data_IF_545480382520
#
_entry.id   IF_545480382520
#
_cell.length_a   1.000
_cell.length_b   1.000
_cell.length_c   1.000
_cell.angle_alpha   90.00
_cell.angle_beta   90.00
_cell.angle_gamma   90.00
#
_symmetry.space_group_name_H-M   'P 1'
#
loop_
_entity.id
_entity.type
_entity.pdbx_description
1 polymer ?
#
# COMPACT_ATOMS: atom_id res chain seq x y z
N UNK A 1 4.88 15.00 -21.48
CA UNK A 1 3.65 14.40 -21.95
C UNK A 1 3.20 14.89 -20.53
N UNK A 2 2.07 14.57 -20.64
CA UNK A 2 0.90 14.54 -19.34
C UNK A 2 0.87 13.42 -19.01
N UNK A 3 0.99 13.30 -17.63
CA UNK A 3 0.59 11.95 -17.02
C UNK A 3 -0.08 11.65 -15.38
N UNK A 4 -0.79 10.94 -15.56
CA UNK A 4 -1.77 10.62 -14.02
C UNK A 4 -1.39 10.11 -13.25
N UNK A 5 -1.42 10.65 -11.87
CA UNK A 5 -1.25 9.79 -10.25
C UNK A 5 -2.62 9.49 -9.68
N UNK A 6 -2.49 8.25 -9.71
CA UNK A 6 -3.77 8.34 -8.90
C UNK A 6 -3.71 7.41 -6.99
N UNK A 7 -3.98 8.30 -6.15
CA UNK A 7 -4.36 7.93 -5.09
C UNK A 7 -4.09 9.31 -3.96
N UNK A 8 -4.63 9.32 -2.99
CA UNK A 8 -4.39 10.69 -2.09
C UNK A 8 -3.50 10.37 -0.68
N UNK A 9 -2.49 9.48 -0.75
CA UNK A 9 -1.64 9.27 0.48
C UNK A 9 -0.17 9.59 0.21
N UNK A 10 0.61 9.23 1.18
CA UNK A 10 2.64 10.03 0.85
C UNK A 10 2.67 9.85 -0.55
N UNK A 11 2.56 8.18 -0.81
CA UNK A 11 3.22 7.65 -1.78
C UNK A 11 2.93 8.28 -2.97
N UNK A 12 1.64 8.72 -2.82
CA UNK A 12 1.13 9.18 -4.28
C UNK A 12 1.80 10.37 -4.52
N UNK A 13 1.60 11.17 -3.39
CA UNK A 13 2.68 12.66 -3.36
C UNK A 13 3.66 12.81 -4.09
N UNK A 14 4.36 12.05 -3.53
CA UNK A 14 6.21 11.69 -3.21
C UNK A 14 5.60 11.52 -4.86
N UNK A 15 5.21 10.51 -5.58
CA UNK A 15 5.57 10.12 -7.02
C UNK A 15 5.11 11.71 -7.58
N UNK A 16 3.97 12.30 -7.36
CA UNK A 16 3.47 13.41 -8.39
C UNK A 16 4.43 14.45 -8.26
N UNK A 17 4.84 14.76 -6.81
CA UNK A 17 5.87 15.59 -6.94
C UNK A 17 7.46 15.39 -7.80
N UNK A 18 7.73 14.11 -7.73
CA UNK A 18 9.12 13.81 -8.24
C UNK A 18 8.67 13.96 -9.88
N UNK A 19 7.25 13.23 -10.29
CA UNK A 19 7.64 13.05 -11.72
C UNK A 19 7.28 14.85 -12.40
N UNK A 20 6.34 15.40 -12.10
CA UNK A 20 6.62 16.81 -12.00
C UNK A 20 7.61 17.63 -12.65
N UNK A 21 8.96 17.30 -12.29
CA UNK A 21 9.99 17.67 -12.85
C UNK A 21 10.41 17.69 -14.08
N UNK A 22 9.59 16.45 -14.76
CA UNK A 22 10.07 16.06 -16.37
C UNK A 22 8.66 15.96 -17.22
N UNK A 23 7.55 15.28 -16.36
CA UNK A 23 6.14 15.65 -17.06
C UNK A 23 5.86 16.97 -17.42
N UNK A 24 5.23 17.71 -18.35
CA UNK A 24 4.75 18.48 -18.88
C UNK A 24 3.13 19.16 -17.94
N UNK A 25 2.63 18.28 -17.56
CA UNK A 25 1.23 18.03 -16.51
C UNK A 25 1.18 17.13 -15.78
N UNK A 26 1.24 16.91 -14.42
CA UNK A 26 0.65 15.99 -13.56
C UNK A 26 -0.62 16.11 -13.12
N UNK A 27 -1.34 15.30 -13.32
CA UNK A 27 -3.09 15.31 -12.81
C UNK A 27 -2.73 13.74 -11.83
N UNK A 28 -3.00 14.53 -10.36
CA UNK A 28 -3.44 13.74 -9.44
C UNK A 28 -4.53 13.72 -9.19
N UNK A 29 -5.66 12.04 -9.49
CA UNK A 29 -6.65 11.84 -9.18
C UNK A 29 -6.93 11.03 -7.41
N UNK A 30 -7.96 11.87 -6.99
CA UNK A 30 -8.06 11.37 -5.76
C UNK A 30 -9.47 11.33 -5.23
N UNK A 31 -9.81 9.91 -4.93
CA UNK A 31 -11.02 9.24 -4.54
C UNK A 31 -11.76 10.03 -3.61
N UNK A 32 -10.94 11.23 -2.33
CA UNK A 32 -11.67 11.54 -1.27
C UNK A 32 -11.90 12.78 -1.98
N UNK A 33 -12.56 13.67 -0.92
CA UNK A 33 -13.02 15.20 -0.64
C UNK A 33 -11.73 15.73 -0.55
N UNK A 34 -10.58 15.35 0.04
CA UNK A 34 -9.49 16.16 0.78
C UNK A 34 -8.24 15.08 0.96
N UNK A 35 -7.04 15.81 1.66
CA UNK A 35 -5.82 14.91 1.38
C UNK A 35 -5.56 14.94 3.18
N UNK A 36 -5.91 15.72 3.76
CA UNK A 36 -5.30 15.81 5.32
C UNK A 36 -5.34 14.42 5.96
N UNK A 37 -6.21 13.86 6.17
CA UNK A 37 -6.50 12.92 6.45
C UNK A 37 -5.36 11.88 6.14
N UNK A 38 -4.62 12.14 5.35
CA UNK A 38 -4.20 10.33 4.45
C UNK A 38 -2.32 11.19 3.99
N UNK A 39 -2.40 12.34 3.98
CA UNK A 39 -1.32 13.24 3.40
C UNK A 39 -0.79 13.89 4.36
N UNK A 40 0.62 14.23 4.57
CA UNK A 40 1.65 15.00 5.33
C UNK A 40 1.32 16.48 5.15
N UNK A 41 1.24 17.15 5.80
CA UNK A 41 0.90 18.77 5.30
C UNK A 41 1.46 19.01 4.32
N UNK A 42 3.35 18.63 4.47
CA UNK A 42 4.24 19.14 4.07
C UNK A 42 4.10 18.85 2.48
N UNK A 43 4.20 17.56 2.43
CA UNK A 43 3.66 16.94 0.88
C UNK A 43 2.40 17.73 -0.05
N UNK A 44 1.21 18.38 0.81
CA UNK A 44 0.33 19.06 0.45
C UNK A 44 0.69 19.63 -0.08
N UNK A 45 1.27 20.74 0.86
CA UNK A 45 2.10 22.05 0.74
C UNK A 45 2.53 22.45 -0.74
N UNK A 46 3.80 20.92 -0.99
CA UNK A 46 4.09 21.17 -1.81
C UNK A 46 3.16 20.98 -3.62
N UNK A 47 2.22 20.10 -3.27
CA UNK A 47 1.68 19.38 -4.29
C UNK A 47 0.59 21.22 -5.01
N UNK A 48 -0.11 21.91 -3.86
CA UNK A 48 -0.48 23.29 -4.00
C UNK A 48 0.17 23.98 -4.94
N UNK A 49 1.33 24.42 -4.19
CA UNK A 49 2.64 25.01 -4.68
C UNK A 49 2.95 24.78 -6.31
N UNK A 50 2.96 23.92 -6.90
CA UNK A 50 3.64 23.32 -7.89
C UNK A 50 2.60 23.23 -9.16
N UNK A 51 3.17 24.45 -10.04
CA UNK A 51 1.96 24.93 -11.16
C UNK A 51 2.13 23.70 -12.32
N UNK A 52 2.80 22.42 -12.20
CA UNK A 52 2.75 21.27 -12.93
C UNK A 52 1.83 20.24 -12.50
N UNK A 53 1.20 20.57 -10.98
CA UNK A 53 0.28 19.43 -10.78
C UNK A 53 -1.06 20.40 -10.66
N UNK A 54 -1.95 19.27 -10.97
CA UNK A 54 -3.25 19.40 -10.79
C UNK A 54 -4.24 18.59 -10.00
N UNK A 55 -4.69 19.04 -8.89
CA UNK A 55 -5.36 17.89 -7.69
C UNK A 55 -6.90 17.75 -8.08
N UNK A 56 -7.41 16.52 -8.59
CA UNK A 56 -8.66 16.24 -9.16
C UNK A 56 -9.12 15.46 -7.71
N UNK A 57 -10.08 16.06 -6.90
CA UNK A 57 -10.62 15.60 -5.81
C UNK A 57 -11.86 14.73 -5.99
N UNK A 58 -12.55 14.10 -5.13
CA UNK A 58 -13.77 13.03 -5.96
C UNK A 58 -13.55 12.46 -7.43
N UNK A 59 -12.35 12.09 -7.09
CA UNK A 59 -12.12 11.67 -8.81
C UNK A 59 -11.98 10.10 -9.14
N UNK A 60 -12.04 9.54 -9.93
CA UNK A 60 -11.61 8.01 -10.23
C UNK A 60 -11.74 7.58 -11.64
N UNK A 61 -10.63 6.85 -11.93
CA UNK A 61 -10.68 6.53 -13.79
C UNK A 61 -11.90 5.91 -13.95
N UNK A 62 -12.30 5.28 -14.63
CA UNK A 62 -13.74 4.91 -15.26
C UNK A 62 -13.44 4.08 -16.71
N UNK A 63 -12.36 4.29 -17.24
CA UNK A 63 -12.53 3.59 -18.60
C UNK A 63 -10.45 3.76 -18.57
N UNK A 64 -10.11 2.96 -19.41
CA UNK A 64 -8.68 3.10 -19.91
C UNK A 64 -9.04 2.47 -21.26
N UNK A 65 -8.42 3.66 -22.65
CA UNK A 65 -8.50 2.99 -24.24
C UNK A 65 -7.37 3.27 -24.64
N UNK A 66 -7.26 2.18 -25.58
CA UNK A 66 -6.59 1.99 -26.62
C UNK A 66 -6.01 0.43 -27.20
N UNK A 67 -5.20 0.49 -28.07
CA UNK A 67 -5.43 -0.71 -28.75
C UNK A 67 -3.99 -1.65 -28.03
N UNK A 68 -2.51 -1.51 -28.45
CA UNK A 68 -1.31 -1.99 -28.56
C UNK A 68 -1.00 -1.10 -27.25
N UNK A 69 -1.21 -0.10 -26.63
CA UNK A 69 -0.68 0.98 -25.68
C UNK A 69 -2.03 1.36 -24.99
N UNK A 70 -2.14 2.63 -23.75
CA UNK A 70 -2.51 3.04 -23.45
C UNK A 70 -2.93 4.56 -24.35
N UNK A 71 -4.25 4.87 -24.88
CA UNK A 71 -3.86 6.46 -25.63
C UNK A 71 -4.58 6.91 -24.92
N UNK A 72 -6.09 6.87 -24.20
CA UNK A 72 -7.05 7.88 -23.84
C UNK A 72 -7.27 7.24 -22.28
N UNK A 73 -7.70 8.33 -21.01
CA UNK A 73 -7.95 7.75 -19.75
C UNK A 73 -9.31 8.54 -19.80
N UNK A 74 -10.45 7.68 -19.68
CA UNK A 74 -11.82 8.42 -18.87
C UNK A 74 -12.06 8.37 -17.73
N UNK A 75 -11.95 9.43 -16.85
CA UNK A 75 -11.98 9.99 -15.66
C UNK A 75 -13.76 10.10 -14.99
N UNK A 76 -14.01 10.17 -13.84
CA UNK A 76 -15.34 10.53 -13.20
C UNK A 76 -15.22 11.35 -12.50
N UNK A 77 -16.11 12.36 -12.25
CA UNK A 77 -16.36 13.53 -11.01
C UNK A 77 -17.18 12.65 -10.34
N UNK A 78 -17.01 11.90 -8.88
CA UNK A 78 -17.83 11.04 -8.18
C UNK A 78 -19.04 12.04 -7.22
N UNK A 79 -18.72 13.22 -7.34
CA UNK A 79 -19.94 14.07 -6.66
C UNK A 79 -20.73 14.96 -8.07
N UNK A 80 -20.20 14.61 -9.23
CA UNK A 80 -21.29 15.13 -10.63
C UNK A 80 -21.90 14.15 -11.33
N UNK A 81 -21.09 13.02 -11.34
CA UNK A 81 -21.25 11.73 -12.14
C UNK A 81 -20.87 12.81 -13.64
N UNK A 82 -19.95 13.19 -13.36
CA UNK A 82 -19.51 13.90 -14.92
C UNK A 82 -18.47 13.28 -15.62
N UNK A 83 -18.09 12.77 -17.00
CA UNK A 83 -17.00 12.15 -17.17
C UNK A 83 -16.15 12.91 -18.12
N UNK A 84 -15.35 12.86 -18.38
CA UNK A 84 -14.31 13.40 -19.74
C UNK A 84 -13.10 12.65 -20.08
N UNK A 85 -12.82 12.48 -21.02
CA UNK A 85 -11.87 11.57 -21.80
C UNK A 85 -10.28 12.52 -22.18
N UNK A 86 -9.21 11.75 -21.63
CA UNK A 86 -8.40 12.62 -21.53
C UNK A 86 -7.33 11.56 -22.73
N UNK A 87 -6.69 12.34 -23.05
CA UNK A 87 -5.29 11.63 -24.34
C UNK A 87 -3.92 11.65 -23.55
N UNK A 88 -4.01 10.72 -22.36
CA UNK A 88 -2.83 10.58 -21.73
C UNK A 88 -2.66 9.15 -22.01
N UNK A 89 -1.24 8.69 -21.88
CA UNK A 89 -0.68 7.52 -21.98
C UNK A 89 0.09 6.73 -20.87
N UNK A 90 0.63 7.92 -19.61
CA UNK A 90 0.80 7.16 -18.55
C UNK A 90 0.19 7.31 -17.14
N UNK A 91 -0.39 6.16 -16.78
CA UNK A 91 -0.86 6.47 -15.32
C UNK A 91 -0.15 5.54 -13.99
N UNK A 92 0.47 6.14 -13.02
CA UNK A 92 1.03 5.71 -11.80
C UNK A 92 -0.06 5.45 -10.70
N UNK A 93 -0.21 4.44 -10.66
CA UNK A 93 -1.55 3.46 -9.63
C UNK A 93 -0.78 3.23 -8.05
N UNK A 94 -0.92 4.55 -6.90
CA UNK A 94 -0.51 4.54 -5.78
C UNK A 94 -1.19 4.34 -4.71
N UNK A 95 -2.70 3.70 -5.03
CA UNK A 95 -3.53 3.31 -3.90
C UNK A 95 -3.34 2.44 -2.92
N UNK A 96 -2.08 1.86 -2.86
CA UNK A 96 -1.91 1.12 -1.59
C UNK A 96 -1.61 -0.63 -2.78
N UNK A 97 -1.52 -1.51 -1.59
CA UNK A 97 -1.19 -2.73 -1.90
C UNK A 97 -2.36 -3.79 -1.02
N UNK A 98 -3.20 -4.82 -1.79
CA UNK A 98 -3.37 -6.50 -1.60
C UNK A 98 -2.31 -7.14 -0.95
N UNK A 99 -2.09 -8.02 0.22
CA UNK A 99 -1.45 -9.22 0.09
C UNK A 99 -1.86 -9.86 -0.84
N UNK A 100 -1.02 -10.76 -1.26
CA UNK A 100 -1.47 -12.42 -2.09
C UNK A 100 -1.51 -13.41 -1.15
N UNK A 101 -1.91 -13.31 -0.02
CA UNK A 101 -2.04 -14.32 1.41
C UNK A 101 -3.19 -15.05 1.61
N UNK A 102 -4.17 -15.37 0.29
CA UNK A 102 -5.54 -16.37 0.40
C UNK A 102 -5.11 -17.30 0.79
N UNK A 103 -3.70 -18.02 0.29
CA UNK A 103 -3.54 -19.37 0.10
C UNK A 103 -2.80 -19.43 1.86
N UNK A 104 -2.61 -18.42 2.71
CA UNK A 104 -2.58 -18.88 4.47
C UNK A 104 -3.45 -19.32 5.27
N UNK A 105 -4.56 -18.84 4.58
CA UNK A 105 -5.68 -18.63 5.66
C UNK A 105 -5.55 -19.91 6.42
N UNK A 106 -6.60 -20.39 7.48
CA UNK A 106 -6.53 -21.22 8.19
C UNK A 106 -5.05 -22.21 8.53
N UNK A 107 -4.18 -21.37 8.00
CA UNK A 107 -2.37 -21.93 8.12
C UNK A 107 -1.74 -20.95 9.05
N UNK A 108 -2.04 -19.42 8.68
CA UNK A 108 -1.65 -18.65 9.36
C UNK A 108 -2.98 -16.90 10.27
N UNK A 109 -2.52 -16.63 10.81
CA UNK A 109 -3.46 -15.66 11.04
C UNK A 109 -2.80 -14.55 10.70
N UNK A 110 -4.09 -13.95 10.04
CA UNK A 110 -4.40 -13.05 9.10
C UNK A 110 -5.30 -11.38 9.65
N UNK A 111 -4.85 -10.33 9.35
CA UNK A 111 -5.72 -9.14 10.24
C UNK A 111 -6.90 -9.33 8.82
N UNK A 112 -7.63 -8.30 9.03
CA UNK A 112 -9.13 -8.13 8.28
C UNK A 112 -8.60 -8.06 6.57
N UNK A 113 -7.21 -7.20 6.04
CA UNK A 113 -6.87 -7.18 5.33
C UNK A 113 -6.41 -8.31 4.26
N UNK A 114 -5.68 -9.39 4.87
CA UNK A 114 -5.18 -10.39 4.94
C UNK A 114 -3.51 -9.81 5.28
N UNK A 115 -3.33 -9.55 5.72
CA UNK A 115 -1.63 -9.03 6.13
C UNK A 115 -1.53 -10.44 7.14
N UNK A 116 -0.31 -10.67 7.33
CA UNK A 116 0.06 -11.96 8.00
C UNK A 116 0.71 -11.13 9.63
N UNK A 117 -0.54 -11.57 10.49
CA UNK A 117 -0.05 -10.87 12.03
C UNK A 117 1.53 -11.67 12.34
N UNK A 118 2.34 -10.91 13.01
CA UNK A 118 3.01 -11.35 13.85
C UNK A 118 3.59 -10.71 15.53
N UNK A 119 4.42 -11.36 15.66
CA UNK A 119 4.48 -10.93 17.59
C UNK A 119 3.83 -10.54 18.40
N UNK A 120 3.30 -9.47 18.92
CA UNK A 120 2.48 -8.96 19.42
C UNK A 120 1.35 -8.42 18.68
N UNK A 121 1.06 -8.34 17.62
CA UNK A 121 -0.26 -8.31 16.81
C UNK A 121 -1.17 -9.79 16.97
N UNK A 122 -0.68 -10.66 17.52
CA UNK A 122 -0.67 -12.15 17.86
C UNK A 122 -1.85 -11.98 19.35
N UNK A 123 -1.06 -11.45 19.96
CA UNK A 123 -1.80 -11.47 21.43
C UNK A 123 -3.31 -10.29 21.34
N UNK A 124 -3.67 -9.77 20.68
CA UNK A 124 -4.75 -8.87 20.49
C UNK A 124 -5.73 -9.84 19.01
N UNK A 125 -5.26 -10.49 18.43
CA UNK A 125 -6.22 -10.98 17.42
C UNK A 125 -7.08 -12.23 18.10
N UNK A 126 -8.42 -12.03 18.03
CA UNK A 126 -9.12 -12.70 17.95
C UNK A 126 -9.13 -14.58 17.36
N UNK A 127 -9.39 -15.24 18.65
CA UNK A 127 -8.65 -16.88 17.55
C UNK A 127 -10.35 -17.19 17.09
N UNK A 128 -9.94 -17.30 15.82
CA UNK A 128 -11.03 -18.25 15.06
C UNK A 128 -10.97 -19.10 14.48
N UNK A 129 -11.41 -19.74 13.51
CA UNK A 129 -11.28 -21.80 12.98
C UNK A 129 -9.93 -20.81 11.58
N UNK A 130 -10.19 -19.78 11.47
CA UNK A 130 -9.27 -19.39 10.18
C UNK A 130 -8.00 -18.61 11.21
N UNK A 131 -8.00 -18.03 11.88
CA UNK A 131 -6.56 -17.12 12.78
C UNK A 131 -6.11 -18.22 14.29
N UNK A 132 -5.36 -19.19 13.51
CA UNK A 132 -4.96 -19.96 15.08
C UNK A 132 -4.01 -19.51 15.82
N UNK A 133 -4.23 -19.72 17.36
CA UNK A 133 -3.80 -19.37 18.65
C UNK A 133 -2.20 -19.56 18.43
N UNK A 134 -1.21 -18.70 18.81
CA UNK A 134 0.07 -18.86 19.49
C UNK A 134 -0.04 -20.25 20.32
N UNK A 135 0.61 -20.79 20.01
CA UNK A 135 0.66 -22.68 20.63
C UNK A 135 1.39 -22.58 21.75
N UNK A 136 2.73 -21.92 22.11
CA UNK A 136 3.73 -21.52 23.16
C UNK A 136 3.56 -20.66 23.87
N UNK A 137 4.23 -21.55 25.48
CA UNK A 137 4.06 -20.62 26.68
C UNK A 137 4.54 -19.48 26.82
N UNK A 138 5.96 -19.66 25.85
CA UNK A 138 7.01 -18.10 25.20
C UNK A 138 6.03 -17.24 24.35
N UNK A 139 6.22 -15.87 24.82
CA UNK A 139 6.11 -15.09 23.43
C UNK A 139 5.97 -15.27 22.30
N UNK A 140 5.52 -14.98 21.01
CA UNK A 140 5.95 -15.29 19.53
C UNK A 140 7.16 -13.57 19.26
N UNK A 141 8.08 -14.43 18.48
CA UNK A 141 9.06 -13.40 18.62
C UNK A 141 8.68 -12.25 17.40
N UNK A 142 9.67 -10.80 17.74
CA UNK A 142 8.95 -9.66 16.51
C UNK A 142 8.45 -9.90 15.45
N UNK A 143 8.99 -10.89 14.72
CA UNK A 143 8.35 -11.06 13.51
C UNK A 143 7.77 -12.72 13.21
N UNK A 144 7.89 -13.24 14.57
CA UNK A 144 7.28 -14.82 14.40
C UNK A 144 5.61 -14.73 13.95
N UNK A 145 5.39 -15.28 12.96
CA UNK A 145 3.71 -15.47 12.72
C UNK A 145 3.16 -16.50 13.36
N UNK A 146 1.83 -16.91 13.76
CA UNK A 146 0.74 -17.83 14.47
C UNK A 146 1.67 -18.97 14.78
N UNK A 147 2.55 -19.51 13.82
CA UNK A 147 2.94 -21.13 13.89
C UNK A 147 4.52 -20.83 13.99
N UNK A 148 4.72 -21.54 15.36
CA UNK A 148 6.37 -21.28 15.38
C UNK A 148 7.38 -21.73 14.45
N UNK A 149 8.25 -20.60 14.93
CA UNK A 149 9.90 -21.38 13.82
C UNK A 149 9.23 -20.73 12.43
N UNK A 150 8.29 -20.10 11.98
CA UNK A 150 7.91 -19.33 11.07
C UNK A 150 7.56 -17.32 10.94
N UNK A 151 8.19 -16.90 10.20
CA UNK A 151 9.04 -16.02 10.15
C UNK A 151 7.83 -15.00 8.64
N UNK A 152 7.39 -13.42 8.79
CA UNK A 152 7.32 -13.10 8.17
C UNK A 152 7.87 -11.63 7.72
N UNK A 153 8.06 -10.92 6.88
CA UNK A 153 8.24 -9.81 6.70
C UNK A 153 8.26 -9.31 5.67
N UNK A 154 8.37 -7.78 5.48
CA UNK A 154 7.81 -7.05 4.45
C UNK A 154 6.53 -6.72 4.12
N UNK A 155 6.22 -6.50 3.05
CA UNK A 155 5.12 -5.73 2.13
C UNK A 155 3.78 -6.29 2.95
N UNK A 156 3.84 -8.01 3.23
CA UNK A 156 3.07 -8.98 3.50
C UNK A 156 2.58 -9.55 4.82
N UNK A 157 3.10 -8.27 6.03
CA UNK A 157 3.41 -8.19 7.37
C UNK A 157 2.25 -7.01 7.41
N UNK A 158 1.63 -7.55 8.53
CA UNK A 158 1.03 -6.52 9.16
C UNK A 158 1.73 -5.33 9.82
N UNK A 159 0.95 -4.30 9.79
CA UNK A 159 1.36 -3.54 10.71
C UNK A 159 3.34 -2.42 9.60
N UNK A 160 3.46 -3.41 8.51
CA UNK A 160 4.77 -2.84 8.04
C UNK A 160 4.93 -1.56 7.18
N UNK A 161 5.94 -0.58 7.83
CA UNK A 161 5.89 0.65 6.44
C UNK A 161 6.52 -0.21 5.14
N UNK A 162 5.76 0.20 4.17
CA UNK A 162 5.49 -0.47 2.92
C UNK A 162 6.75 0.25 2.03
N UNK A 163 8.13 -0.42 2.38
CA UNK A 163 9.67 0.85 1.74
C UNK A 163 10.30 -0.81 1.84
N UNK A 164 11.11 -0.49 0.72
CA UNK A 164 12.51 -1.48 0.32
C UNK A 164 13.08 -1.58 1.65
N UNK A 165 13.49 -0.50 2.48
CA UNK A 165 14.36 -0.13 3.29
C UNK A 165 13.89 -1.14 4.38
N UNK A 166 12.35 -1.23 4.56
CA UNK A 166 11.93 -1.53 6.08
C UNK A 166 12.06 -3.45 5.28
N UNK A 167 11.66 -3.53 4.40
CA UNK A 167 11.71 -4.64 4.07
C UNK A 167 13.22 -5.85 4.06
N UNK A 168 14.22 -4.58 3.77
CA UNK A 168 15.20 -5.42 3.52
C UNK A 168 15.76 -5.57 5.04
N UNK A 169 15.67 -4.53 5.92
CA UNK A 169 15.75 -4.64 7.55
C UNK A 169 15.45 -5.40 7.90
N UNK A 170 13.79 -5.95 8.01
CA UNK A 170 13.09 -7.10 8.69
C UNK A 170 13.78 -8.13 8.06
N UNK A 171 13.96 -8.59 7.03
CA UNK A 171 14.85 -9.33 6.24
C UNK A 171 16.06 -10.06 6.87
N UNK A 172 16.48 -8.85 7.01
CA UNK A 172 18.02 -9.12 7.80
C UNK A 172 17.99 -9.47 9.36
N UNK A 173 16.97 -8.95 10.18
CA UNK A 173 16.46 -9.60 11.37
C UNK A 173 16.08 -10.63 11.32
N UNK A 174 15.33 -11.36 10.60
CA UNK A 174 14.49 -12.18 10.89
C UNK A 174 16.02 -13.86 10.75
N UNK A 175 17.17 -12.92 9.97
CA UNK A 175 17.97 -14.31 9.96
C UNK A 175 18.43 -14.53 11.65
N UNK A 176 18.16 -13.45 12.52
CA UNK A 176 19.13 -13.42 13.93
C UNK A 176 17.45 -14.79 14.48
N UNK A 177 16.31 -13.94 13.72
CA UNK A 177 15.13 -14.81 14.83
C UNK A 177 14.95 -16.32 14.39
N UNK A 178 15.31 -16.89 13.36
CA UNK A 178 15.54 -17.97 12.93
C UNK A 178 16.72 -18.81 13.45
N UNK A 179 17.68 -18.28 13.79
CA UNK A 179 18.98 -19.13 14.25
C UNK A 179 18.27 -18.85 16.18
N UNK A 180 17.37 -18.09 16.47
CA UNK A 180 17.43 -18.51 18.29
C UNK A 180 16.06 -19.47 18.21
N UNK A 181 15.10 -19.44 17.11
CA UNK A 181 14.46 -20.46 17.09
C UNK A 181 14.57 -21.61 16.65
N UNK A 182 15.63 -21.71 15.86
CA UNK A 182 16.61 -23.23 16.33
C UNK A 182 17.08 -23.82 17.10
N UNK A 183 17.99 -23.04 17.84
CA UNK A 183 18.18 -22.97 19.32
C UNK A 183 17.25 -23.59 20.50
N UNK A 184 15.64 -23.79 20.16
CA UNK A 184 14.70 -24.01 21.13
C UNK A 184 14.48 -25.61 20.41
N UNK A 185 14.98 -26.15 20.15
CA UNK A 185 14.54 -27.25 19.26
C UNK A 185 15.80 -28.27 19.93
#
# INVERSE_FOLDING_TARGET
EDLIVVGGGNSAGQAAVFLSQSARKVYMLIRGSELSSTMSRYLIQRLTENPSIELHYNTQIVALEGDSRLENVVWEDRSTGERSTHAIRHVFVMTGASPRTDWLRGCLALDDKGFILTGRDLETATATDNNPRWPLTRPPQMLETSLPGVFAVGDARAGNVKRVASAVGEGAISIHLVHRALAEL
#
